data_IF_134561902139
#
_entry.id   IF_134561902139
#
_cell.length_a   1.000
_cell.length_b   1.000
_cell.length_c   1.000
_cell.angle_alpha   90.00
_cell.angle_beta   90.00
_cell.angle_gamma   90.00
#
_symmetry.space_group_name_H-M   'P 1'
#
loop_
_entity.id
_entity.type
_entity.pdbx_description
1 polymer ?
#
# COMPACT_ATOMS: atom_id res chain seq x y z
N UNK A 1 3.69 31.21 6.19
CA UNK A 1 4.32 30.21 6.71
C UNK A 1 4.15 30.08 8.44
N UNK A 2 4.12 31.00 9.00
CA UNK A 2 3.65 30.63 10.30
C UNK A 2 2.30 30.00 10.75
N UNK A 3 1.85 30.60 9.45
CA UNK A 3 -0.14 30.44 9.71
C UNK A 3 -0.07 28.91 9.50
N UNK A 4 0.90 28.13 8.32
CA UNK A 4 0.76 27.08 8.17
C UNK A 4 0.97 25.84 9.71
N UNK A 5 2.34 26.64 10.05
CA UNK A 5 2.71 26.02 11.45
C UNK A 5 1.80 25.88 12.44
N UNK A 6 0.94 26.80 12.56
CA UNK A 6 0.29 27.02 13.90
C UNK A 6 -1.07 25.85 13.60
N UNK A 7 -1.34 26.21 11.79
CA UNK A 7 -2.46 24.97 11.85
C UNK A 7 -2.19 23.70 12.09
N UNK A 8 -0.54 23.33 11.68
CA UNK A 8 -0.30 21.96 12.02
C UNK A 8 -0.05 21.65 13.38
N UNK A 9 0.54 22.45 14.26
CA UNK A 9 0.57 22.51 15.65
C UNK A 9 -0.93 22.36 16.13
N UNK A 10 -1.80 23.35 15.75
CA UNK A 10 -3.36 23.12 16.30
C UNK A 10 -4.13 21.82 16.32
N UNK A 11 -4.07 21.45 14.93
CA UNK A 11 -4.21 19.94 14.94
C UNK A 11 -3.22 18.37 14.50
N UNK A 12 -2.28 18.65 15.56
CA UNK A 12 -0.87 18.12 15.82
C UNK A 12 -1.61 16.34 16.74
N UNK A 13 -2.92 15.96 16.30
CA UNK A 13 -3.65 15.19 18.04
C UNK A 13 -3.45 13.72 16.91
N UNK A 14 -3.15 12.48 17.75
CA UNK A 14 -2.94 11.57 17.60
C UNK A 14 -4.74 11.38 16.98
N UNK A 15 -5.32 11.12 15.58
CA UNK A 15 -6.25 10.48 14.84
C UNK A 15 -6.54 9.56 14.62
N UNK A 16 -7.72 8.78 13.97
CA UNK A 16 -7.77 8.00 12.73
C UNK A 16 -6.98 8.20 11.69
N UNK A 17 -6.20 7.45 10.96
CA UNK A 17 -6.56 7.50 9.54
C UNK A 17 -7.77 7.75 8.84
N UNK A 18 -8.28 8.48 8.32
CA UNK A 18 -9.18 8.52 7.52
C UNK A 18 -9.03 8.36 5.74
N UNK A 19 -8.83 7.21 5.70
CA UNK A 19 -8.67 6.59 4.18
C UNK A 19 -10.05 6.41 3.78
N UNK A 20 -10.94 5.31 4.13
CA UNK A 20 -12.43 5.86 4.00
C UNK A 20 -13.06 5.66 5.41
N UNK A 21 -14.31 5.24 5.15
CA UNK A 21 -15.68 5.76 5.69
C UNK A 21 -16.39 4.68 5.28
N UNK A 22 -17.12 4.18 6.42
CA UNK A 22 -16.54 4.38 7.69
C UNK A 22 -14.97 3.58 7.61
N UNK A 23 -14.12 3.78 8.88
CA UNK A 23 -13.28 3.36 9.19
C UNK A 23 -13.12 2.01 9.69
N UNK A 24 -11.58 1.26 9.38
CA UNK A 24 -11.22 0.07 9.80
C UNK A 24 -11.74 -0.51 11.38
N UNK A 25 -11.95 0.72 12.29
CA UNK A 25 -12.05 0.49 13.40
C UNK A 25 -14.10 -0.31 13.63
N UNK A 26 -14.47 0.50 12.72
CA UNK A 26 -15.92 0.00 12.50
C UNK A 26 -16.44 -1.19 12.19
N UNK A 27 -15.41 -1.77 12.04
CA UNK A 27 -15.79 -2.94 11.40
C UNK A 27 -15.93 -4.05 12.83
N UNK A 28 -16.90 -4.68 12.73
CA UNK A 28 -17.48 -5.86 13.53
C UNK A 28 -17.02 -6.95 13.15
N UNK A 29 -17.19 -8.04 14.24
CA UNK A 29 -16.58 -9.49 14.19
C UNK A 29 -17.99 -10.02 13.96
N UNK A 30 -19.04 -9.50 14.83
CA UNK A 30 -20.73 -10.12 14.60
C UNK A 30 -21.10 -9.29 13.40
N UNK A 31 -20.79 -8.62 12.44
CA UNK A 31 -21.01 -8.33 11.36
C UNK A 31 -21.51 -9.83 10.52
N UNK A 32 -23.23 -10.12 9.78
CA UNK A 32 -23.75 -10.59 9.20
C UNK A 32 -23.01 -11.56 7.39
N UNK A 33 -21.93 -12.06 7.98
CA UNK A 33 -20.59 -12.98 7.12
C UNK A 33 -21.77 -13.16 5.53
N UNK A 34 -23.11 -13.45 5.99
CA UNK A 34 -23.78 -14.09 5.23
C UNK A 34 -24.00 -12.65 3.84
N UNK A 35 -24.80 -11.94 4.09
CA UNK A 35 -24.96 -10.52 3.99
C UNK A 35 -23.41 -9.88 3.08
N UNK A 36 -22.44 -9.79 3.80
CA UNK A 36 -21.42 -9.39 3.82
C UNK A 36 -20.73 -10.02 1.99
N UNK A 37 -21.19 -11.64 2.27
CA UNK A 37 -20.78 -12.76 1.12
C UNK A 37 -21.74 -11.98 0.05
N UNK A 38 -22.96 -12.24 0.27
CA UNK A 38 -23.83 -11.63 -1.02
C UNK A 38 -23.91 -10.26 -1.49
N UNK A 39 -23.06 -9.02 -1.19
CA UNK A 39 -22.74 -8.16 -1.21
C UNK A 39 -21.61 -7.63 -1.93
N UNK A 40 -20.76 -8.67 -2.25
CA UNK A 40 -19.88 -8.77 -2.60
C UNK A 40 -19.65 -9.40 -4.01
N UNK A 41 -20.90 -10.46 -4.22
CA UNK A 41 -20.99 -10.96 -5.47
C UNK A 41 -21.50 -10.22 -6.47
N UNK A 42 -21.36 -8.76 -5.94
CA UNK A 42 -21.96 -7.86 -7.37
C UNK A 42 -22.27 -7.77 -8.23
N UNK A 43 -22.99 -7.48 -8.86
CA UNK A 43 -22.82 -7.42 -10.40
C UNK A 43 -21.71 -6.45 -11.59
N UNK A 44 -21.26 -5.95 -10.80
CA UNK A 44 -19.95 -5.09 -11.41
C UNK A 44 -19.08 -5.54 -12.47
N UNK A 45 -19.15 -5.43 -13.40
CA UNK A 45 -18.77 -6.16 -14.33
C UNK A 45 -16.74 -5.61 -13.84
N UNK A 46 -16.89 -4.66 -13.42
CA UNK A 46 -14.95 -4.04 -13.15
C UNK A 46 -14.84 -3.92 -11.63
N UNK A 47 -13.55 -4.35 -11.76
CA UNK A 47 -13.41 -4.36 -10.30
C UNK A 47 -11.77 -3.67 -10.41
N UNK A 48 -11.04 -3.64 -9.12
CA UNK A 48 -9.98 -3.22 -8.63
C UNK A 48 -9.45 -4.39 -8.17
N UNK A 49 -8.10 -5.10 -8.36
CA UNK A 49 -7.85 -6.44 -7.20
C UNK A 49 -6.44 -5.86 -6.35
N UNK A 50 -6.79 -6.14 -4.90
CA UNK A 50 -5.41 -6.09 -4.29
C UNK A 50 -5.34 -7.71 -3.28
N UNK A 51 -3.88 -7.79 -3.55
CA UNK A 51 -3.40 -9.09 -3.24
C UNK A 51 -2.46 -8.94 -1.85
N UNK A 52 -2.34 -9.20 -0.62
CA UNK A 52 -1.85 -8.90 -0.17
C UNK A 52 -0.54 -9.98 0.13
N UNK A 53 0.51 -9.49 0.16
CA UNK A 53 1.84 -10.61 0.45
C UNK A 53 2.41 -10.19 2.07
N UNK A 54 2.01 -10.80 2.80
CA UNK A 54 2.40 -10.97 4.42
C UNK A 54 3.70 -10.65 4.48
N UNK A 55 4.92 -10.78 3.89
CA UNK A 55 6.29 -11.69 3.89
C UNK A 55 7.43 -10.50 3.71
N UNK A 56 8.31 -10.44 4.63
CA UNK A 56 9.34 -9.36 4.70
C UNK A 56 10.44 -10.20 5.14
N UNK A 57 11.68 -10.11 4.11
CA UNK A 57 12.86 -10.31 4.57
C UNK A 57 13.39 -10.19 5.84
N UNK A 58 13.48 -8.50 6.22
CA UNK A 58 13.37 -8.13 7.45
C UNK A 58 12.63 -6.64 7.71
N UNK A 59 12.52 -7.16 9.04
CA UNK A 59 11.13 -5.68 9.70
C UNK A 59 11.91 -4.55 10.04
N UNK A 60 11.31 -3.65 9.23
CA UNK A 60 11.49 -2.45 9.76
C UNK A 60 10.95 -1.95 11.00
N UNK A 61 11.22 -1.29 12.00
CA UNK A 61 10.89 -0.88 13.47
C UNK A 61 10.23 0.34 12.83
N UNK A 62 9.91 0.87 12.13
CA UNK A 62 8.75 1.91 12.19
C UNK A 62 7.38 0.89 11.60
N UNK A 63 7.52 -0.10 11.14
CA UNK A 63 6.70 -0.53 10.10
C UNK A 63 5.14 -0.56 11.06
N UNK A 64 4.22 -0.38 10.59
CA UNK A 64 2.71 -0.47 10.59
C UNK A 64 2.49 -1.48 10.15
N UNK A 65 2.23 -2.12 9.05
CA UNK A 65 2.06 -3.24 8.49
C UNK A 65 1.29 -4.32 8.70
N UNK A 66 0.56 -5.43 8.53
CA UNK A 66 0.70 -6.80 8.92
C UNK A 66 1.34 -7.34 8.10
N UNK A 67 2.80 -7.64 8.65
CA UNK A 67 3.75 -8.67 8.46
C UNK A 67 4.54 -9.63 8.70
N UNK A 68 4.60 -10.39 8.12
CA UNK A 68 5.44 -12.12 8.79
C UNK A 68 6.98 -12.10 8.31
N UNK A 69 7.80 -11.87 9.20
CA UNK A 69 9.13 -12.62 8.69
C UNK A 69 9.40 -13.57 8.51
N UNK A 70 9.42 -13.47 6.50
CA UNK A 70 9.41 -14.83 5.77
C UNK A 70 11.00 -15.23 6.38
N UNK A 71 11.16 -16.55 6.16
CA UNK A 71 12.31 -17.14 7.21
C UNK A 71 13.11 -18.29 4.97
N UNK A 72 12.35 -18.53 4.59
CA UNK A 72 12.25 -19.34 3.38
C UNK A 72 11.05 -19.01 2.21
N UNK A 73 11.16 -19.59 1.08
CA UNK A 73 10.25 -19.24 0.20
C UNK A 73 9.42 -20.48 0.23
N UNK A 74 9.22 -21.74 0.85
CA UNK A 74 7.93 -22.39 1.01
C UNK A 74 6.97 -21.71 1.49
N UNK A 75 7.11 -21.20 2.61
CA UNK A 75 5.86 -20.09 3.34
C UNK A 75 5.15 -19.28 2.24
N UNK A 76 5.93 -18.83 1.39
CA UNK A 76 5.50 -18.41 0.69
C UNK A 76 4.67 -18.94 -0.31
N UNK A 77 5.13 -20.27 -0.75
CA UNK A 77 4.60 -21.19 -1.84
C UNK A 77 3.32 -21.47 -1.90
N UNK A 78 3.51 -21.93 -0.18
CA UNK A 78 2.25 -22.44 0.69
C UNK A 78 1.02 -21.36 0.15
N UNK A 79 1.25 -20.11 0.87
CA UNK A 79 0.44 -18.95 0.92
C UNK A 79 -0.36 -18.56 -0.51
N UNK A 80 0.71 -19.27 -1.61
CA UNK A 80 0.53 -18.49 -2.89
C UNK A 80 -0.71 -19.70 -3.22
N UNK A 81 -0.68 -21.22 -2.79
CA UNK A 81 -1.57 -21.70 -2.58
C UNK A 81 -2.67 -21.73 -1.82
N UNK A 82 -2.66 -21.06 -1.03
CA UNK A 82 -3.80 -20.69 -0.33
C UNK A 82 -4.79 -19.24 -0.61
N UNK A 83 -4.28 -18.26 -1.64
CA UNK A 83 -4.53 -17.46 -2.02
C UNK A 83 -5.69 -17.90 -3.18
N UNK A 84 -4.98 -18.80 -4.22
CA UNK A 84 -5.46 -19.72 -5.11
C UNK A 84 -6.90 -20.18 -4.93
N UNK A 85 -6.77 -21.20 -3.42
CA UNK A 85 -7.97 -21.67 -3.07
C UNK A 85 -9.01 -20.71 -2.76
N UNK A 86 -8.47 -19.67 -1.97
CA UNK A 86 -9.43 -18.23 -1.34
C UNK A 86 -10.54 -17.68 -2.62
N UNK A 87 -9.74 -17.86 -3.90
CA UNK A 87 -10.04 -17.30 -5.15
C UNK A 87 -11.26 -18.61 -5.34
N UNK A 88 -10.79 -19.55 -5.48
CA UNK A 88 -11.56 -21.06 -5.78
C UNK A 88 -12.40 -21.05 -4.81
N UNK A 89 -12.69 -20.82 -3.57
CA UNK A 89 -13.76 -20.58 -2.70
C UNK A 89 -14.96 -19.40 -2.57
N UNK A 90 -13.97 -18.17 -3.20
CA UNK A 90 -14.89 -16.91 -4.51
C UNK A 90 -15.44 -17.73 -5.52
N UNK A 91 -15.28 -18.27 -6.45
CA UNK A 91 -15.90 -18.80 -7.47
C UNK A 91 -16.60 -19.75 -7.15
N UNK A 92 -16.54 -21.01 -6.60
CA UNK A 92 -17.95 -22.04 -5.93
C UNK A 92 -18.97 -21.02 -5.29
N UNK A 93 -18.54 -20.22 -4.65
CA UNK A 93 -19.43 -18.84 -4.03
C UNK A 93 -20.53 -18.12 -4.91
N UNK A 94 -19.94 -18.22 -6.33
CA UNK A 94 -20.69 -17.39 -7.09
C UNK A 94 -20.28 -16.08 -7.69
N UNK A 95 -18.56 -16.19 -7.48
CA UNK A 95 -18.14 -14.89 -8.20
C UNK A 95 -18.22 -15.01 -9.85
N UNK A 96 -18.74 -13.67 -10.26
CA UNK A 96 -18.55 -13.99 -11.83
C UNK A 96 -17.01 -13.66 -11.94
N UNK A 97 -16.45 -14.09 -13.29
CA UNK A 97 -15.52 -13.48 -14.15
C UNK A 97 -15.56 -12.13 -14.02
N UNK A 98 -15.04 -11.22 -13.59
CA UNK A 98 -14.70 -9.83 -13.25
C UNK A 98 -13.55 -9.34 -14.22
N UNK A 99 -13.76 -8.24 -15.02
CA UNK A 99 -12.68 -7.27 -15.59
C UNK A 99 -11.85 -6.39 -14.52
N UNK A 100 -10.82 -6.69 -14.44
CA UNK A 100 -9.56 -5.86 -13.72
C UNK A 100 -9.31 -4.55 -14.58
N UNK A 101 -9.71 -3.46 -13.97
CA UNK A 101 -9.22 -2.34 -14.47
C UNK A 101 -8.14 -1.80 -13.43
N UNK A 102 -7.64 -2.35 -12.49
CA UNK A 102 -6.36 -2.16 -11.01
C UNK A 102 -6.40 -2.76 -10.64
N UNK A 103 -4.90 -3.66 -10.61
CA UNK A 103 -4.32 -4.66 -9.81
C UNK A 103 -3.28 -3.88 -8.84
N UNK A 104 -3.31 -3.98 -7.15
CA UNK A 104 -2.27 -3.76 -6.44
C UNK A 104 -1.67 -5.22 -5.76
N UNK A 105 0.10 -5.23 -5.63
CA UNK A 105 0.50 -5.90 -4.68
C UNK A 105 0.80 -5.22 -3.48
N UNK A 106 0.41 -5.57 -2.33
CA UNK A 106 1.47 -4.72 -0.83
C UNK A 106 1.17 -5.95 -0.02
N UNK A 107 1.15 -5.00 0.91
CA UNK A 107 1.29 -5.39 2.44
C UNK A 107 2.43 -5.83 3.00
N UNK A 108 3.71 -7.03 3.02
CA UNK A 108 4.81 -6.73 3.50
C UNK A 108 5.73 -6.60 2.59
N UNK A 109 6.17 -6.97 1.74
CA UNK A 109 7.05 -6.97 0.51
C UNK A 109 6.91 -7.83 -0.54
N UNK A 110 5.98 -7.45 -1.30
CA UNK A 110 5.05 -8.67 -2.81
C UNK A 110 6.69 -9.04 -3.61
N UNK A 111 8.09 -8.26 -3.34
CA UNK A 111 9.28 -9.03 -4.20
C UNK A 111 9.62 -10.08 -3.25
N UNK A 112 9.22 -9.86 -1.57
CA UNK A 112 9.61 -11.31 -1.22
C UNK A 112 9.58 -12.65 -2.15
N UNK A 113 8.53 -12.56 -3.06
CA UNK A 113 8.49 -14.13 -4.08
C UNK A 113 9.97 -13.91 -4.80
N UNK A 114 10.42 -15.18 -5.21
CA UNK A 114 10.86 -15.51 -6.05
C UNK A 114 10.09 -15.01 -7.62
N UNK A 115 11.03 -15.12 -8.30
CA UNK A 115 10.57 -14.87 -9.77
C UNK A 115 9.43 -15.74 -10.41
N UNK A 116 9.69 -17.04 -10.01
CA UNK A 116 8.72 -18.37 -10.40
C UNK A 116 7.34 -18.00 -9.84
N UNK A 117 7.30 -17.71 -8.31
CA UNK A 117 6.34 -17.31 -7.38
C UNK A 117 5.32 -16.22 -7.98
N UNK A 118 6.22 -15.00 -8.53
CA UNK A 118 5.85 -13.88 -8.85
C UNK A 118 4.64 -14.27 -10.41
N UNK A 119 5.49 -15.34 -11.22
CA UNK A 119 4.37 -15.92 -12.37
C UNK A 119 3.57 -16.55 -12.33
N UNK A 120 3.53 -17.46 -11.25
CA UNK A 120 2.24 -18.32 -10.84
C UNK A 120 1.23 -17.48 -9.71
N UNK A 121 2.14 -16.25 -9.64
CA UNK A 121 0.62 -15.33 -8.78
C UNK A 121 -0.01 -14.50 -10.18
N UNK A 122 0.85 -14.22 -11.23
CA UNK A 122 0.19 -13.87 -12.25
C UNK A 122 -1.23 -14.97 -13.00
N UNK A 123 -0.32 -16.35 -13.11
CA UNK A 123 -1.16 -16.76 -13.66
C UNK A 123 -2.49 -17.15 -12.81
N UNK A 124 -2.55 -17.27 -11.15
CA UNK A 124 -3.32 -17.82 -10.66
C UNK A 124 -4.89 -16.34 -10.96
N UNK A 125 -4.03 -15.03 -11.05
CA UNK A 125 -4.75 -13.67 -11.08
C UNK A 125 -5.52 -14.59 -12.81
N UNK A 126 -5.10 -15.09 -13.88
CA UNK A 126 -5.62 -14.89 -15.13
C UNK A 126 -6.73 -16.04 -15.16
N UNK A 127 -6.53 -16.82 -14.35
CA UNK A 127 -7.51 -17.96 -14.05
C UNK A 127 -8.97 -17.66 -13.42
N UNK A 128 -8.81 -16.49 -12.84
CA UNK A 128 -10.24 -16.24 -12.22
C UNK A 128 -10.84 -15.03 -12.40
N UNK A 129 -10.03 -14.08 -12.96
CA UNK A 129 -10.46 -12.36 -13.64
C UNK A 129 -9.79 -12.47 -15.02
N UNK A 130 -10.64 -11.58 -15.54
CA UNK A 130 -10.16 -10.92 -17.26
C UNK A 130 -9.32 -9.27 -16.43
N UNK A 131 -7.80 -9.36 -17.43
CA UNK A 131 -7.28 -7.49 -17.70
C UNK A 131 -7.48 -6.88 -18.52
N UNK A 132 -7.86 -5.52 -18.38
CA UNK A 132 -7.94 -4.63 -18.74
C UNK A 132 -7.02 -4.51 -19.51
N UNK A 133 -6.96 -4.13 -21.12
CA UNK A 133 -5.43 -3.86 -21.78
C UNK A 133 -4.96 -2.47 -21.16
N UNK A 134 -6.08 -1.50 -21.07
CA UNK A 134 -5.16 -0.28 -20.10
C UNK A 134 -5.29 -0.75 -18.63
N UNK A 135 -5.22 -1.96 -17.97
CA UNK A 135 -5.07 -2.36 -16.42
C UNK A 135 -4.06 -1.19 -15.84
N UNK A 136 -4.09 -0.69 -14.87
CA UNK A 136 -2.82 0.04 -13.89
C UNK A 136 -2.76 -1.41 -12.84
N UNK A 137 -1.05 -1.85 -12.88
CA UNK A 137 -1.15 -2.94 -12.15
C UNK A 137 0.15 -2.49 -11.94
N UNK A 138 0.17 -2.42 -10.23
CA UNK A 138 1.32 -1.95 -8.92
C UNK A 138 1.65 -2.79 -8.39
N UNK A 139 2.87 -2.88 -7.54
CA UNK A 139 3.76 -3.54 -7.06
C UNK A 139 4.63 -2.49 -5.72
N UNK A 140 4.01 -2.72 -4.67
CA UNK A 140 5.13 -2.40 -3.72
C UNK A 140 6.07 -3.24 -3.71
N UNK A 141 7.11 -2.58 -3.71
CA UNK A 141 9.03 -2.96 -3.84
C UNK A 141 9.78 -2.41 -2.84
N UNK A 142 10.68 -3.60 -2.02
CA UNK A 142 11.62 -3.25 -1.33
C UNK A 142 13.60 -3.17 -2.31
N UNK A 143 13.33 -2.16 -2.59
CA UNK A 143 15.03 -2.31 -2.92
C UNK A 143 15.80 -3.23 -2.81
N UNK A 144 16.04 -3.50 -1.35
CA UNK A 144 16.44 -4.09 -0.51
C UNK A 144 16.96 -5.70 -1.08
N UNK A 145 15.77 -6.03 -1.44
CA UNK A 145 15.81 -7.64 -1.87
C UNK A 145 15.43 -7.74 -3.23
N UNK A 146 15.34 -6.77 -3.64
CA UNK A 146 14.65 -6.55 -5.30
C UNK A 146 15.86 -7.33 -6.02
N UNK A 147 15.67 -7.98 -7.43
CA UNK A 147 16.69 -7.79 -8.48
C UNK A 147 15.77 -7.77 -9.72
N UNK A 148 16.85 -7.74 -10.65
CA UNK A 148 16.77 -7.55 -12.01
C UNK A 148 15.64 -8.82 -12.44
N UNK A 149 16.06 -10.16 -12.19
CA UNK A 149 14.95 -11.31 -12.30
C UNK A 149 13.91 -11.00 -12.09
N UNK A 150 13.71 -10.53 -10.52
CA UNK A 150 12.32 -9.75 -10.10
C UNK A 150 11.65 -9.25 -10.96
N UNK A 151 11.81 -8.13 -11.55
CA UNK A 151 11.53 -7.14 -12.56
C UNK A 151 10.88 -7.40 -13.20
N UNK A 152 11.69 -8.62 -14.18
CA UNK A 152 11.55 -8.60 -15.18
C UNK A 152 10.05 -9.30 -14.91
N UNK A 153 10.03 -10.50 -13.88
CA UNK A 153 8.85 -11.05 -13.58
C UNK A 153 7.85 -10.72 -13.30
N UNK A 154 7.87 -9.25 -12.44
CA UNK A 154 6.98 -8.26 -12.55
C UNK A 154 6.34 -7.50 -13.70
N UNK A 155 7.47 -7.31 -14.68
CA UNK A 155 6.54 -7.25 -15.75
C UNK A 155 6.34 -7.53 -16.67
N UNK A 156 6.88 -8.85 -16.90
CA UNK A 156 6.46 -10.21 -17.34
C UNK A 156 4.72 -10.51 -17.11
N UNK A 157 4.23 -10.57 -16.18
CA UNK A 157 3.20 -10.80 -15.52
C UNK A 157 2.19 -9.23 -16.05
N UNK A 158 2.45 -8.17 -16.44
CA UNK A 158 1.65 -6.98 -16.60
C UNK A 158 1.83 -6.13 -15.56
N UNK A 159 2.91 -5.85 -14.74
CA UNK A 159 3.33 -4.68 -13.67
C UNK A 159 3.70 -3.59 -14.57
N UNK A 160 2.86 -2.54 -14.48
CA UNK A 160 3.44 -1.29 -15.42
C UNK A 160 3.69 -0.40 -14.37
N UNK A 161 3.91 0.02 -12.76
CA UNK A 161 3.88 0.60 -11.74
C UNK A 161 4.47 -0.36 -10.93
N UNK A 162 5.87 1.00 -9.91
CA UNK A 162 6.17 0.22 -9.00
C UNK A 162 6.31 1.32 -7.82
N UNK A 163 6.31 1.10 -6.62
CA UNK A 163 6.48 1.74 -5.76
C UNK A 163 7.64 1.45 -5.13
N UNK A 164 8.43 2.17 -4.65
CA UNK A 164 9.79 2.27 -3.77
C UNK A 164 9.80 2.39 -2.66
N UNK A 165 9.83 1.97 -1.97
CA UNK A 165 9.99 2.04 -0.05
C UNK A 165 11.42 2.60 -0.11
N UNK A 166 12.03 3.79 -0.18
CA UNK A 166 13.18 4.49 0.32
C UNK A 166 13.06 5.03 1.59
N UNK A 167 12.53 5.39 1.81
CA UNK A 167 11.96 6.07 3.75
C UNK A 167 13.24 7.01 3.84
N UNK A 168 14.43 7.05 3.79
CA UNK A 168 15.29 7.73 3.98
C UNK A 168 16.67 7.23 3.41
N UNK A 169 17.65 8.41 2.96
CA UNK A 169 18.85 8.07 2.69
C UNK A 169 19.95 7.84 3.87
N UNK A 170 19.32 9.04 4.69
CA UNK A 170 20.76 8.68 5.83
C UNK A 170 21.04 7.60 6.27
N UNK A 171 22.50 7.37 6.69
CA UNK A 171 22.94 5.87 7.15
C UNK A 171 22.48 5.72 8.81
N UNK A 172 22.27 6.94 9.69
CA UNK A 172 21.88 6.32 10.86
C UNK A 172 20.86 6.43 11.11
N UNK A 173 19.47 7.48 10.75
CA UNK A 173 18.50 6.75 10.50
C UNK A 173 18.11 5.79 9.83
N UNK A 174 18.83 5.43 8.86
CA UNK A 174 18.56 3.80 8.46
C UNK A 174 18.98 2.51 9.85
N UNK A 175 19.99 2.88 10.14
CA UNK A 175 20.74 2.10 11.29
C UNK A 175 19.68 1.82 12.12
N UNK A 176 18.80 2.91 12.86
CA UNK A 176 17.96 3.26 14.16
C UNK A 176 16.83 2.42 13.50
N UNK A 177 15.97 2.88 12.36
CA UNK A 177 14.77 2.02 12.20
C UNK A 177 14.99 0.43 11.36
N UNK A 178 16.36 -0.16 11.34
CA UNK A 178 16.24 -1.63 11.06
C UNK A 178 16.49 -1.43 9.37
N UNK A 179 16.19 -0.85 8.69
CA UNK A 179 16.30 -0.29 7.10
C UNK A 179 17.64 0.09 6.56
N UNK A 180 18.95 -0.57 6.54
CA UNK A 180 20.03 -0.25 5.56
C UNK A 180 19.87 -0.50 4.29
N UNK A 181 20.12 0.64 3.57
CA UNK A 181 19.61 0.95 1.90
C UNK A 181 20.59 1.65 1.32
N UNK A 182 21.84 1.53 0.95
CA UNK A 182 22.30 2.55 0.41
C UNK A 182 21.45 3.31 -1.00
N UNK A 183 22.03 4.55 -1.22
CA UNK A 183 21.45 5.20 -2.16
C UNK A 183 21.40 4.31 -3.59
N UNK A 184 23.01 3.99 -3.83
CA UNK A 184 22.96 2.87 -4.77
C UNK A 184 22.18 2.33 -5.23
N UNK A 185 21.70 1.77 -4.04
CA UNK A 185 20.53 0.37 -4.48
C UNK A 185 19.07 0.86 -4.51
N UNK A 186 19.06 2.22 -4.47
CA UNK A 186 17.88 2.88 -5.20
C UNK A 186 17.82 3.01 -6.22
N UNK A 187 19.28 3.59 -7.14
CA UNK A 187 19.51 3.72 -8.34
C UNK A 187 19.60 2.76 -9.28
N UNK A 188 19.81 1.46 -8.67
CA UNK A 188 20.30 0.18 -9.19
C UNK A 188 18.35 -0.47 -9.70
N UNK A 189 17.68 -0.29 -8.40
CA UNK A 189 16.28 -0.56 -8.65
C UNK A 189 15.49 -0.17 -9.85
N UNK A 190 15.49 1.02 -9.68
CA UNK A 190 15.02 2.11 -10.74
C UNK A 190 15.41 1.79 -11.95
N UNK A 191 16.76 1.51 -12.40
CA UNK A 191 17.50 1.80 -13.31
C UNK A 191 16.92 -0.03 -14.12
N UNK A 192 16.62 -0.72 -12.83
CA UNK A 192 16.39 -2.31 -13.40
C UNK A 192 14.66 -2.12 -13.85
N UNK A 193 14.08 -1.61 -13.42
CA UNK A 193 12.64 -1.01 -13.57
C UNK A 193 12.05 -0.33 -14.60
N UNK A 194 13.16 1.07 -15.71
CA UNK A 194 12.84 1.30 -16.71
C UNK A 194 13.42 0.81 -17.88
N UNK A 195 14.30 -0.34 -17.72
CA UNK A 195 14.78 -1.35 -18.80
C UNK A 195 13.92 -2.54 -19.19
N UNK A 196 12.95 -2.86 -17.51
CA UNK A 196 12.15 -3.53 -17.96
C UNK A 196 10.61 -2.79 -18.74
N UNK A 197 11.12 -1.31 -18.58
CA UNK A 197 9.30 -0.99 -19.51
C UNK A 197 8.82 -0.87 -17.77
N UNK A 198 9.17 -0.58 -17.11
CA UNK A 198 8.41 0.01 -15.67
C UNK A 198 8.27 1.24 -15.30
N UNK A 199 8.28 2.60 -16.17
CA UNK A 199 8.65 3.66 -16.00
C UNK A 199 7.79 4.24 -15.35
N UNK A 200 6.34 3.69 -14.80
CA UNK A 200 5.66 4.71 -13.64
C UNK A 200 5.97 4.52 -11.89
N UNK A 201 7.09 5.06 -11.46
CA UNK A 201 7.87 4.97 -10.12
C UNK A 201 7.34 5.55 -9.43
N UNK A 202 6.85 5.31 -8.36
CA UNK A 202 6.40 6.28 -6.95
C UNK A 202 7.97 5.77 -6.29
N UNK A 203 8.10 6.93 -5.52
CA UNK A 203 9.32 7.04 -4.45
C UNK A 203 8.56 6.81 -3.07
N UNK A 204 8.63 6.36 -1.80
CA UNK A 204 8.40 6.69 -0.81
C UNK A 204 8.93 6.68 0.16
N UNK A 205 8.96 8.09 0.50
CA UNK A 205 9.70 8.75 1.86
C UNK A 205 9.12 8.72 2.85
N UNK A 206 9.90 8.62 4.27
CA UNK A 206 9.21 9.31 5.62
C UNK A 206 9.51 9.99 6.34
N UNK A 207 8.58 10.86 6.75
CA UNK A 207 9.31 12.01 7.82
C UNK A 207 9.43 12.10 9.07
N UNK A 208 9.76 12.40 9.85
CA UNK A 208 9.54 12.41 11.50
C UNK A 208 10.36 10.83 12.48
N UNK A 209 11.24 10.13 11.23
CA UNK A 209 11.85 9.10 11.46
C UNK A 209 12.84 9.58 12.94
N UNK A 210 13.33 8.78 13.82
CA UNK A 210 14.25 8.99 14.92
C UNK A 210 15.97 9.61 14.06
N UNK A 211 16.58 10.69 14.92
CA UNK A 211 17.28 11.05 13.87
C UNK A 211 17.15 12.20 12.86
N UNK A 212 16.43 11.92 12.41
CA UNK A 212 15.83 12.99 11.37
C UNK A 212 16.02 14.32 11.73
N UNK A 213 16.92 15.33 11.16
CA UNK A 213 17.36 16.70 11.28
C UNK A 213 16.77 17.15 9.70
N UNK A 214 16.59 18.84 9.52
CA UNK A 214 16.33 19.61 8.33
C UNK A 214 17.63 19.08 7.49
N UNK A 215 18.58 19.10 7.88
CA UNK A 215 19.80 18.96 7.12
C UNK A 215 20.38 17.71 6.24
N UNK A 216 19.53 16.35 7.44
CA UNK A 216 20.07 15.08 6.73
C UNK A 216 18.48 14.92 5.88
N UNK A 217 17.08 15.26 6.07
CA UNK A 217 16.33 15.10 5.43
C UNK A 217 16.21 15.69 3.94
N UNK A 218 16.97 17.08 3.71
CA UNK A 218 17.27 17.81 2.57
C UNK A 218 17.81 16.84 2.03
N UNK A 219 18.77 16.26 2.39
CA UNK A 219 19.85 15.49 1.42
C UNK A 219 19.00 14.20 1.02
N UNK A 220 18.28 13.38 1.49
CA UNK A 220 17.11 12.40 0.97
C UNK A 220 16.24 12.95 0.43
N UNK A 221 16.00 14.06 0.03
CA UNK A 221 14.73 14.82 -0.62
C UNK A 221 15.83 14.91 -2.25
N UNK A 222 17.00 15.13 -2.10
CA UNK A 222 17.55 15.61 -3.15
C UNK A 222 17.75 13.96 -3.75
N UNK A 223 17.98 13.28 -2.74
CA UNK A 223 18.76 11.77 -3.27
C UNK A 223 17.21 11.52 -4.33
N UNK A 224 16.03 10.86 -3.37
CA UNK A 224 14.85 10.95 -3.94
C UNK A 224 14.66 11.66 -5.29
N UNK A 225 15.26 13.16 -5.53
CA UNK A 225 14.67 13.77 -6.64
C UNK A 225 15.80 13.25 -7.71
N UNK A 226 16.81 12.89 -7.38
CA UNK A 226 18.17 12.45 -8.75
C UNK A 226 17.56 11.12 -9.19
N UNK A 227 16.15 10.40 -8.74
CA UNK A 227 15.90 9.34 -9.37
C UNK A 227 14.22 9.85 -10.09
N UNK A 228 14.29 10.83 -10.20
CA UNK A 228 13.08 11.08 -11.25
C UNK A 228 11.80 10.29 -11.07
N UNK A 229 11.11 10.60 -9.93
CA UNK A 229 10.18 9.54 -9.59
C UNK A 229 8.60 10.11 -10.53
N UNK A 230 7.80 9.80 -11.29
CA UNK A 230 6.80 9.99 -11.46
C UNK A 230 5.76 10.56 -10.25
N UNK A 231 5.86 9.87 -8.92
CA UNK A 231 5.29 10.34 -7.75
C UNK A 231 6.38 10.55 -6.80
N UNK A 232 5.64 10.70 -5.73
CA UNK A 232 6.00 10.54 -4.24
C UNK A 232 5.47 10.58 -3.21
N UNK A 233 5.26 9.72 -2.75
CA UNK A 233 4.62 9.65 -1.16
C UNK A 233 5.59 9.89 0.13
N UNK A 234 5.25 11.06 1.00
CA UNK A 234 5.68 11.66 1.85
C UNK A 234 5.02 11.29 3.23
N UNK A 235 5.27 10.23 3.72
CA UNK A 235 4.64 9.76 4.81
C UNK A 235 5.04 10.26 6.01
N UNK A 236 4.10 10.23 6.97
CA UNK A 236 4.48 10.62 8.74
C UNK A 236 4.54 9.88 9.45
N UNK A 237 6.41 9.28 10.09
CA UNK A 237 6.13 8.50 10.58
C UNK A 237 5.05 8.61 12.29
N UNK A 238 3.88 7.59 12.23
CA UNK A 238 3.31 7.33 13.31
C UNK A 238 3.98 6.56 14.62
N UNK A 239 4.27 7.27 15.58
CA UNK A 239 4.75 6.24 16.44
C UNK A 239 3.11 5.88 17.54
N UNK A 240 3.05 4.17 16.94
CA UNK A 240 2.14 3.21 17.84
C UNK A 240 2.73 2.40 18.66
N UNK A 241 3.61 2.10 19.66
CA UNK A 241 4.24 1.30 20.54
C UNK A 241 3.33 0.58 20.85
N UNK A 242 2.31 1.08 21.34
CA UNK A 242 0.90 -0.02 22.21
C UNK A 242 0.01 -0.95 21.28
N UNK A 243 0.53 -0.73 19.69
CA UNK A 243 0.24 -1.66 18.47
C UNK A 243 1.23 -2.34 17.84
N UNK A 244 2.57 -1.61 17.86
CA UNK A 244 3.70 -2.10 17.20
C UNK A 244 4.90 -2.09 18.56
N UNK A 245 4.85 -3.27 19.31
CA UNK A 245 6.03 -3.18 19.99
C UNK A 245 7.20 -2.83 19.80
N UNK A 246 7.50 -3.05 18.64
CA UNK A 246 8.85 -3.07 18.02
C UNK A 246 9.63 -1.49 17.53
N UNK A 247 8.43 -0.47 17.58
CA UNK A 247 8.86 0.58 17.51
C UNK A 247 9.48 1.75 18.88
N UNK A 248 8.74 0.51 20.25
CA UNK A 248 9.60 1.35 21.13
C UNK A 248 11.02 1.37 21.65
N UNK A 249 11.39 0.56 20.35
CA UNK A 249 13.58 0.87 21.01
C UNK A 249 13.57 2.34 20.20
N UNK A 250 12.25 2.41 18.95
CA UNK A 250 12.82 3.95 18.39
C UNK A 250 12.53 5.10 19.72
N UNK A 251 12.42 4.93 20.63
CA UNK A 251 11.85 6.34 21.69
C UNK A 251 13.46 6.50 22.36
N UNK A 252 14.28 5.58 22.38
CA UNK A 252 15.98 5.84 23.02
C UNK A 252 16.49 6.45 21.64
N UNK A 253 15.92 6.44 20.39
CA UNK A 253 16.92 7.18 19.52
C UNK A 253 16.66 8.64 19.23
N UNK A 254 15.62 9.56 20.15
CA UNK A 254 14.97 10.39 19.98
C UNK A 254 13.70 10.89 18.60
N UNK A 255 12.62 10.80 19.09
CA UNK A 255 11.81 10.90 17.98
C UNK A 255 11.85 12.37 18.23
N UNK A 256 11.47 12.80 16.61
CA UNK A 256 11.18 14.33 16.44
C UNK A 256 9.87 14.44 17.24
N UNK A 257 9.73 15.98 17.72
CA UNK A 257 8.52 16.33 18.06
C UNK A 257 7.58 16.78 17.25
N UNK A 258 6.50 16.78 17.22
CA UNK A 258 5.49 17.93 16.78
C UNK A 258 5.57 19.10 15.55
N UNK A 259 6.65 19.73 16.73
CA UNK A 259 7.12 21.08 15.19
C UNK A 259 8.12 20.35 14.11
N UNK A 260 9.15 19.84 14.78
CA UNK A 260 10.26 19.26 14.00
C UNK A 260 9.64 18.43 13.15
N UNK A 261 8.83 17.43 12.83
CA UNK A 261 7.79 17.07 12.03
C UNK A 261 7.13 17.45 11.12
N UNK A 262 6.46 19.07 11.68
CA UNK A 262 6.06 19.96 10.93
C UNK A 262 6.69 20.65 9.66
N UNK A 263 8.11 21.03 10.31
CA UNK A 263 9.04 21.48 9.60
C UNK A 263 9.77 20.56 8.35
N UNK A 264 9.89 19.16 8.78
CA UNK A 264 10.37 18.40 8.05
C UNK A 264 9.07 18.11 6.90
N UNK A 265 7.83 17.83 7.11
CA UNK A 265 7.13 18.26 6.08
C UNK A 265 6.89 19.02 5.05
N UNK A 266 7.11 20.51 5.85
CA UNK A 266 7.05 22.18 5.15
C UNK A 266 8.30 21.84 4.47
N UNK A 267 8.97 21.50 4.52
CA UNK A 267 11.01 21.39 3.61
C UNK A 267 10.25 20.07 2.74
N UNK A 268 9.68 19.45 2.85
CA UNK A 268 9.51 18.45 1.59
C UNK A 268 8.54 18.82 0.60
N UNK A 269 7.43 18.98 0.96
CA UNK A 269 6.23 19.80 -0.01
C UNK A 269 6.93 20.80 -0.52
N UNK A 270 7.82 22.22 -0.05
CA UNK A 270 8.15 22.95 -0.73
C UNK A 270 9.24 22.80 -2.06
N UNK A 271 10.33 21.42 -1.64
CA UNK A 271 11.58 20.73 -2.54
C UNK A 271 10.46 20.71 -3.42
N UNK A 272 9.58 19.67 -3.23
CA UNK A 272 8.86 18.62 -4.56
C UNK A 272 8.16 19.80 -5.26
N UNK A 273 7.49 20.63 -4.57
CA UNK A 273 6.92 21.98 -5.35
C UNK A 273 7.71 22.67 -6.19
N UNK A 274 8.81 22.76 -5.98
CA UNK A 274 10.22 23.47 -6.59
C UNK A 274 10.65 22.80 -7.28
N UNK A 275 10.53 21.35 -7.78
CA UNK A 275 11.17 20.53 -8.15
C UNK A 275 9.90 20.09 -9.75
N UNK A 276 9.01 20.73 -9.42
CA UNK A 276 7.47 20.76 -10.62
C UNK A 276 6.94 19.86 -10.04
N UNK A 277 6.66 19.11 -9.00
CA UNK A 277 5.69 18.33 -8.89
C UNK A 277 4.06 19.03 -7.92
N UNK A 278 3.01 18.84 -7.86
CA UNK A 278 2.02 18.91 -8.04
C UNK A 278 1.39 18.23 -6.66
N UNK A 279 1.23 18.99 -5.65
CA UNK A 279 0.53 18.20 -4.54
C UNK A 279 -1.15 17.96 -5.17
N UNK A 280 -1.40 16.39 -4.25
CA UNK A 280 -2.47 15.65 -4.79
C UNK A 280 -3.73 16.01 -3.80
N UNK A 281 -2.80 15.63 -2.59
CA UNK A 281 -3.53 15.59 -1.31
C UNK A 281 -2.80 14.46 -0.04
N UNK A 282 -3.41 14.85 1.17
CA UNK A 282 -2.26 14.07 2.13
C UNK A 282 -0.58 14.11 2.07
N UNK A 283 -0.28 13.30 1.62
CA UNK A 283 0.52 12.97 1.88
C UNK A 283 1.55 12.47 0.05
N UNK A 284 0.62 12.95 -1.07
CA UNK A 284 1.24 12.63 -2.20
C UNK A 284 1.16 13.93 -3.38
N UNK A 285 2.45 13.52 -4.05
CA UNK A 285 3.01 14.40 -4.75
C UNK A 285 2.93 13.86 -6.26
N UNK A 286 3.05 14.22 -7.27
CA UNK A 286 3.37 14.11 -8.97
C UNK A 286 3.36 15.24 -9.59
N UNK A 287 4.12 13.71 -10.89
CA UNK A 287 4.38 15.01 -11.98
C UNK A 287 3.36 15.91 -12.66
N UNK A 288 3.20 16.40 -13.30
CA UNK A 288 1.84 17.32 -13.91
C UNK A 288 0.99 16.23 -14.97
N UNK A 289 1.66 15.86 -15.77
CA UNK A 289 1.34 14.47 -16.92
C UNK A 289 0.96 13.72 -15.92
N UNK A 290 0.84 13.20 -14.34
CA UNK A 290 0.32 11.72 -14.15
C UNK A 290 -0.94 11.52 -13.91
N UNK A 291 -1.70 10.45 -14.25
CA UNK A 291 -2.70 10.48 -14.48
C UNK A 291 -3.97 10.90 -12.91
N UNK A 292 -2.95 10.94 -11.91
CA UNK A 292 -3.65 11.29 -10.58
C UNK A 292 -4.02 12.89 -10.51
N UNK A 293 -3.12 13.78 -11.55
CA UNK A 293 -2.89 14.92 -11.13
C UNK A 293 -4.18 15.45 -12.63
N UNK A 294 -4.81 14.72 -13.65
CA UNK A 294 -5.70 14.60 -14.58
C UNK A 294 -7.22 14.57 -13.82
N UNK A 295 -6.97 13.48 -12.98
CA UNK A 295 -8.20 12.85 -12.56
C UNK A 295 -8.25 13.46 -11.22
N UNK A 296 -7.72 14.04 -10.62
CA UNK A 296 -7.78 15.45 -9.56
C UNK A 296 -8.21 16.63 -10.91
N UNK A 297 -8.28 17.28 -11.44
CA UNK A 297 -8.60 18.11 -12.38
C UNK A 297 -9.71 18.12 -12.85
N UNK A 298 -10.06 17.25 -13.45
CA UNK A 298 -11.47 16.38 -13.85
C UNK A 298 -12.12 15.91 -12.99
N UNK A 299 -12.16 16.38 -11.36
CA UNK A 299 -12.57 15.62 -10.52
C UNK A 299 -13.39 14.27 -10.46
N UNK A 300 -12.27 13.26 -11.42
CA UNK A 300 -12.44 12.47 -10.44
C UNK A 300 -11.53 11.01 -9.74
N UNK A 301 -10.31 12.09 -9.13
CA UNK A 301 -10.02 11.28 -8.27
C UNK A 301 -10.99 10.78 -7.09
N UNK A 302 -10.37 9.28 -6.89
CA UNK A 302 -11.03 8.72 -5.84
C UNK A 302 -9.57 8.50 -4.93
N UNK A 303 -10.43 7.96 -3.71
CA UNK A 303 -8.79 7.49 -2.54
C UNK A 303 -10.34 6.05 -1.63
N UNK A 304 -9.43 5.02 -1.97
CA UNK A 304 -9.99 4.07 -1.30
C UNK A 304 -8.75 3.61 -0.26
N UNK A 305 -8.79 1.83 0.51
CA UNK A 305 -8.34 1.69 1.14
C UNK A 305 -6.73 1.32 0.98
N UNK A 306 -6.13 1.40 -0.55
CA UNK A 306 -4.70 1.54 -0.96
C UNK A 306 -4.46 2.60 -1.34
N UNK A 307 -5.33 3.36 -1.34
CA UNK A 307 -4.70 4.79 -1.75
C UNK A 307 -5.27 5.89 -2.79
N UNK A 308 -4.82 6.73 -3.43
CA UNK A 308 -5.18 7.27 -4.37
C UNK A 308 -5.55 6.28 -5.82
N UNK A 309 -6.61 6.88 -6.45
CA UNK A 309 -7.21 6.01 -7.69
C UNK A 309 -7.76 6.56 -8.79
N UNK A 310 -7.58 6.32 -9.82
CA UNK A 310 -8.50 7.04 -11.02
C UNK A 310 -9.44 6.16 -11.12
N UNK A 311 -9.39 4.98 -10.69
CA UNK A 311 -11.05 4.09 -10.93
C UNK A 311 -12.12 4.04 -9.83
N UNK A 312 -12.68 5.33 -9.74
CA UNK A 312 -13.94 5.51 -8.94
C UNK A 312 -15.04 4.60 -9.42
N UNK A 313 -15.94 3.96 -8.25
CA UNK A 313 -17.45 3.23 -8.72
C UNK A 313 -16.98 1.98 -8.85
N UNK A 314 -15.74 1.20 -8.93
CA UNK A 314 -15.91 -0.14 -9.10
C UNK A 314 -15.53 -0.81 -7.81
N UNK A 315 -15.54 -1.76 -7.49
CA UNK A 315 -15.42 -2.78 -6.18
C UNK A 315 -13.72 -2.55 -6.44
N UNK A 316 -13.69 -2.48 -4.65
CA UNK A 316 -12.38 -2.97 -4.69
C UNK A 316 -12.36 -4.26 -3.69
N UNK A 317 -11.80 -5.68 -4.77
CA UNK A 317 -11.41 -6.59 -4.47
C UNK A 317 -11.01 -6.98 -3.71
N UNK A 318 -9.92 -7.71 -2.64
CA UNK A 318 -8.87 -7.80 -2.06
C UNK A 318 -8.95 -9.48 -1.07
N UNK A 319 -7.81 -10.27 -1.87
CA UNK A 319 -7.57 -11.45 -1.73
C UNK A 319 -6.31 -11.26 -0.29
N UNK A 320 -6.87 -12.49 0.24
CA UNK A 320 -5.24 -12.53 1.05
C UNK A 320 -5.43 -12.20 2.72
N UNK A 321 -4.10 -12.23 3.18
CA UNK A 321 -4.12 -12.22 4.81
C UNK A 321 -4.49 -10.92 4.93
N UNK A 322 -5.36 -10.32 6.42
CA UNK A 322 -5.80 -8.98 6.49
C UNK A 322 -6.66 -8.33 5.50
N UNK A 323 -6.56 -8.81 4.06
CA UNK A 323 -7.12 -7.80 3.11
C UNK A 323 -8.45 -7.25 3.05
N UNK A 324 -8.51 -5.89 3.03
CA UNK A 324 -9.40 -5.20 2.72
C UNK A 324 -10.05 -4.96 1.59
N UNK A 325 -11.49 -5.57 1.31
CA UNK A 325 -12.56 -5.61 0.36
C UNK A 325 -13.68 -4.32 0.99
N UNK A 326 -13.90 -3.59 -0.71
CA UNK A 326 -14.79 -2.89 -0.96
C UNK A 326 -16.01 -2.80 -1.61
N UNK A 327 -16.79 -2.92 -1.45
CA UNK A 327 -18.15 -2.59 -2.47
C UNK A 327 -18.89 -1.02 -1.98
N UNK A 328 -19.45 -0.95 -2.85
CA UNK A 328 -20.26 0.25 -2.91
C UNK A 328 -20.98 0.35 -1.66
N UNK A 329 -21.94 -0.61 -1.03
CA UNK A 329 -22.47 -1.06 0.16
C UNK A 329 -22.06 -1.72 1.29
N UNK A 330 -21.03 -1.86 1.59
CA UNK A 330 -19.85 -2.85 2.63
C UNK A 330 -18.28 -2.53 1.95
N UNK A 331 -18.00 -2.51 3.42
CA UNK A 331 -16.56 -2.97 3.51
C UNK A 331 -16.27 -4.83 4.38
N UNK A 332 -15.25 -5.67 3.88
CA UNK A 332 -15.06 -6.97 4.87
C UNK A 332 -13.83 -6.94 4.57
N UNK A 333 -12.66 -7.41 5.88
CA UNK A 333 -12.19 -7.70 6.35
C UNK A 333 -11.61 -9.23 6.09
N UNK A 334 -10.68 -10.20 5.68
CA UNK A 334 -10.20 -11.45 5.93
C UNK A 334 -9.40 -11.38 7.26
N UNK A 335 -9.40 -12.60 7.55
CA UNK A 335 -8.54 -12.72 8.86
C UNK A 335 -7.37 -11.78 8.84
N UNK A 336 -6.80 -11.97 10.31
CA UNK A 336 -5.57 -11.57 10.38
C UNK A 336 -4.51 -12.24 11.06
N UNK A 337 -5.00 -13.35 11.34
CA UNK A 337 -3.74 -14.18 11.88
C UNK A 337 -3.63 -15.41 10.74
N UNK A 338 -2.80 -15.68 10.55
CA UNK A 338 -2.95 -16.70 9.24
C UNK A 338 -2.93 -18.09 9.88
N UNK A 339 -3.00 -18.35 10.80
CA UNK A 339 -3.84 -19.71 11.37
C UNK A 339 -5.32 -19.94 10.74
N UNK A 340 -6.09 -18.92 11.12
CA UNK A 340 -7.35 -18.60 11.17
C UNK A 340 -7.37 -18.63 9.25
N UNK A 341 -7.06 -17.71 8.61
CA UNK A 341 -7.20 -17.56 7.07
C UNK A 341 -7.02 -18.56 6.13
N UNK A 342 -5.77 -19.76 6.67
CA UNK A 342 -5.50 -21.21 6.62
C UNK A 342 -6.69 -21.86 6.59
N UNK A 343 -7.66 -21.90 8.27
CA UNK A 343 -8.29 -23.16 8.12
C UNK A 343 -9.26 -22.97 7.62
N UNK A 344 -10.04 -21.21 7.24
CA UNK A 344 -11.06 -21.22 6.91
C UNK A 344 -11.11 -20.87 4.87
N UNK A 345 -9.81 -21.06 4.70
CA UNK A 345 -9.59 -21.47 3.57
C UNK A 345 -9.71 -22.78 3.03
N UNK A 346 -8.98 -23.50 3.99
CA UNK A 346 -8.71 -24.90 3.63
C UNK A 346 -10.39 -25.87 3.61
N UNK A 347 -10.47 -25.16 4.54
CA UNK A 347 -12.33 -25.40 4.85
C UNK A 347 -13.15 -25.29 3.99
N UNK A 348 -12.76 -24.40 2.76
CA UNK A 348 -13.89 -23.80 1.87
C UNK A 348 -14.62 -22.89 1.83
N UNK A 349 -14.17 -22.26 2.84
CA UNK A 349 -14.58 -21.08 4.02
C UNK A 349 -14.13 -19.93 2.83
N UNK A 350 -14.97 -18.82 3.24
CA UNK A 350 -14.54 -17.07 2.68
C UNK A 350 -14.10 -16.75 3.77
N UNK A 351 -11.94 -16.59 3.78
CA UNK A 351 -11.70 -15.84 4.82
C UNK A 351 -12.20 -15.13 5.96
N UNK A 352 -13.64 -14.52 5.61
CA UNK A 352 -13.96 -12.83 6.43
C UNK A 352 -13.94 -12.97 7.91
N UNK A 353 -13.05 -12.19 8.78
CA UNK A 353 -13.14 -12.28 10.32
C UNK A 353 -14.24 -11.48 10.28
N UNK A 354 -14.61 -10.20 9.97
CA UNK A 354 -14.94 -8.82 10.55
C UNK A 354 -15.24 -8.16 8.95
N UNK A 355 -16.60 -7.07 9.44
CA UNK A 355 -17.14 -6.11 8.20
C UNK A 355 -18.23 -5.16 8.76
N UNK A 356 -18.74 -4.19 7.60
CA UNK A 356 -19.45 -3.16 7.90
C UNK A 356 -20.86 -2.95 7.01
N UNK A 357 -22.05 -3.37 6.92
CA UNK A 357 -23.01 -2.83 5.75
C UNK A 357 -23.34 -1.44 5.83
N UNK A 358 -23.59 -0.51 4.99
CA UNK A 358 -23.61 0.78 5.28
C UNK A 358 -24.71 0.60 5.20
N UNK A 359 -25.50 2.15 6.17
CA UNK A 359 -26.86 2.51 5.82
C UNK A 359 -26.79 3.99 4.96
N UNK A 360 -27.99 4.49 5.38
CA UNK A 360 -28.22 5.69 4.33
C UNK A 360 -27.71 7.18 5.10
N UNK A 361 -26.59 6.42 6.48
CA UNK A 361 -26.26 7.85 6.89
C UNK A 361 -24.28 7.77 6.81
N UNK A 362 -24.13 6.47 6.39
CA UNK A 362 -23.28 6.62 6.04
C UNK A 362 -22.64 6.33 4.57
N UNK A 363 -23.66 6.03 3.96
CA UNK A 363 -23.22 6.68 2.58
C UNK A 363 -23.26 8.33 2.02
N UNK A 364 -24.19 8.49 3.00
CA UNK A 364 -24.11 10.18 2.96
C UNK A 364 -22.74 10.74 3.62
N UNK A 365 -22.44 10.66 4.54
CA UNK A 365 -20.79 10.69 5.27
C UNK A 365 -19.82 10.35 3.77
N UNK A 366 -19.65 8.91 3.37
CA UNK A 366 -18.89 8.18 2.57
C UNK A 366 -18.51 9.43 1.41
N UNK A 367 -19.88 9.88 0.66
CA UNK A 367 -20.19 10.97 -0.29
C UNK A 367 -19.56 12.21 -0.13
N UNK A 368 -19.26 12.96 0.99
CA UNK A 368 -18.79 14.28 1.31
C UNK A 368 -17.15 13.95 1.60
#
# INVERSE_FOLDING_TARGET
MENLKRLIAKYAVPGPRYTSYPTALDFSKDADKGNLKRLALSELPDASLYVHIPFCANLCRFCGCTTTLGRDLKASEDYLTLVGKELENWRRAGMPRRLLRQIHFGGGTPNFLSPEQIMRLGAIIREYFEIADACEFSAELDPRTLTLEKVQAFAKIGVNRASLGVQDTNPEVQKAVNRIQPPQRNKEAVSWLRESGINNINIDLMYGLPLQTIKTFEKTIEDALELEPARIALFGYAHVPWVKPAQKVLEKCGIPTSEEKADLFILGKRSFEKAGYEFIGLDHFAKPADALIKARKNGTLHRNFQGYSTCAGIDLFAVGLTSISETRTSYRQNFKAMEDYKNAVESGELPIERGIVLDGEDLLRRAV
#
